data_IF_943258616466
#
_entry.id   IF_943258616466
#
_cell.length_a   1.000
_cell.length_b   1.000
_cell.length_c   1.000
_cell.angle_alpha   90.00
_cell.angle_beta   90.00
_cell.angle_gamma   90.00
#
_symmetry.space_group_name_H-M   'P 1'
#
loop_
_entity.id
_entity.type
_entity.pdbx_description
1 polymer ?
#
# COMPACT_ATOMS: atom_id res chain seq x y z
N UNK A 1 1.43 -22.39 -9.07
CA UNK A 1 1.69 -20.91 -10.29
C UNK A 1 2.41 -20.80 -10.45
N UNK A 2 2.75 -19.73 -11.66
CA UNK A 2 3.56 -18.93 -11.55
C UNK A 2 3.86 -17.39 -11.64
N UNK A 3 4.66 -16.18 -10.86
CA UNK A 3 4.31 -15.30 -11.07
C UNK A 3 5.03 -14.54 -11.88
N UNK A 4 4.30 -13.62 -13.22
CA UNK A 4 5.11 -12.87 -14.14
C UNK A 4 4.44 -11.75 -14.15
N UNK A 5 5.91 -10.56 -14.43
CA UNK A 5 5.97 -8.97 -13.88
C UNK A 5 5.08 -8.73 -15.35
N UNK A 6 4.59 -7.66 -14.70
CA UNK A 6 3.10 -7.22 -15.95
C UNK A 6 4.50 -6.36 -17.28
N UNK A 7 5.49 -6.16 -16.60
CA UNK A 7 6.17 -5.36 -17.73
C UNK A 7 6.56 -6.50 -18.55
N UNK A 8 7.08 -7.67 -18.38
CA UNK A 8 7.84 -8.92 -18.58
C UNK A 8 6.93 -9.83 -19.40
N UNK A 9 5.23 -9.34 -18.90
CA UNK A 9 4.02 -10.38 -20.02
C UNK A 9 4.53 -10.61 -21.37
N UNK A 10 4.42 -9.28 -21.76
CA UNK A 10 4.92 -9.97 -23.69
C UNK A 10 5.61 -10.11 -24.05
N UNK A 11 6.56 -10.72 -23.09
CA UNK A 11 8.22 -11.55 -23.53
C UNK A 11 7.48 -12.87 -23.68
N UNK A 12 6.62 -12.86 -22.03
CA UNK A 12 6.36 -14.89 -21.72
C UNK A 12 5.00 -15.00 -22.49
N UNK A 13 4.12 -14.07 -22.41
CA UNK A 13 2.61 -14.83 -22.89
C UNK A 13 2.34 -14.06 -24.39
N UNK A 14 1.76 -14.65 -25.44
CA UNK A 14 0.86 -14.06 -26.21
C UNK A 14 -0.21 -12.99 -26.10
N UNK A 15 -0.52 -12.56 -27.22
CA UNK A 15 -1.01 -11.13 -27.10
C UNK A 15 -2.85 -10.89 -26.59
N UNK A 16 -3.33 -12.25 -26.88
CA UNK A 16 -4.49 -12.62 -25.83
C UNK A 16 -4.40 -12.93 -25.01
N UNK A 17 -3.92 -13.23 -24.31
CA UNK A 17 -3.28 -13.73 -22.70
C UNK A 17 -3.04 -12.10 -22.13
N UNK A 18 -2.22 -11.28 -22.71
CA UNK A 18 -2.03 -10.31 -21.89
C UNK A 18 -3.23 -9.12 -22.28
N UNK A 19 -4.13 -9.12 -23.25
CA UNK A 19 -5.05 -8.47 -23.52
C UNK A 19 -6.23 -8.46 -22.14
N UNK A 20 -6.45 -10.65 -21.77
CA UNK A 20 -6.87 -10.95 -21.23
C UNK A 20 -6.73 -10.18 -19.83
N UNK A 21 -5.63 -10.08 -19.48
CA UNK A 21 -4.70 -10.03 -17.79
C UNK A 21 -5.38 -8.53 -17.77
N UNK A 22 -5.19 -7.56 -19.09
CA UNK A 22 -5.25 -6.43 -18.83
C UNK A 22 -6.65 -6.26 -18.44
N UNK A 23 -7.87 -7.03 -19.00
CA UNK A 23 -8.86 -6.80 -18.31
C UNK A 23 -9.43 -7.41 -17.09
N UNK A 24 -8.62 -7.85 -16.33
CA UNK A 24 -8.73 -8.45 -15.18
C UNK A 24 -8.65 -7.42 -14.27
N UNK A 25 -9.82 -7.03 -12.76
CA UNK A 25 -9.22 -6.59 -11.76
C UNK A 25 -8.11 -6.39 -11.47
N UNK A 26 -7.20 -5.46 -11.10
CA UNK A 26 -6.17 -5.31 -10.41
C UNK A 26 -6.42 -5.17 -9.22
N UNK A 27 -5.62 -6.25 -8.41
CA UNK A 27 -5.62 -6.86 -7.22
C UNK A 27 -4.35 -5.84 -6.41
N UNK A 28 -4.90 -4.93 -5.63
CA UNK A 28 -4.12 -4.53 -4.65
C UNK A 28 -3.34 -5.26 -3.85
N UNK A 29 -1.65 -5.74 -4.18
CA UNK A 29 -1.01 -6.43 -3.75
C UNK A 29 -0.47 -5.86 -2.25
N UNK A 30 -0.88 -4.56 -1.51
CA UNK A 30 -1.31 -4.64 -0.53
C UNK A 30 -2.08 -5.27 0.38
N UNK A 31 -3.18 -4.98 0.08
CA UNK A 31 -4.14 -5.19 0.50
C UNK A 31 -4.35 -7.08 0.22
N UNK A 32 -3.91 -7.35 -0.76
CA UNK A 32 -3.70 -8.70 -0.65
C UNK A 32 -3.05 -9.37 0.15
N UNK A 33 -1.91 -8.83 0.75
CA UNK A 33 -0.71 -9.40 1.15
C UNK A 33 -1.48 -9.33 2.83
N UNK A 34 -2.58 -9.00 2.61
CA UNK A 34 -3.14 -8.12 4.79
C UNK A 34 -2.67 -7.29 5.35
N UNK A 35 -2.05 -6.61 4.27
CA UNK A 35 -1.26 -4.86 5.12
C UNK A 35 -2.65 -3.96 4.58
N UNK A 36 -2.12 -2.66 5.05
CA UNK A 36 -2.74 -1.71 5.02
C UNK A 36 -1.57 -0.42 4.71
N UNK A 37 -2.25 0.60 3.83
CA UNK A 37 -1.68 1.62 3.57
C UNK A 37 -1.86 2.96 4.82
N UNK A 38 -0.63 3.21 5.02
CA UNK A 38 -0.43 4.47 6.25
C UNK A 38 -1.89 5.35 6.43
N UNK A 39 -2.49 5.76 5.19
CA UNK A 39 -3.68 6.37 5.39
C UNK A 39 -4.72 5.79 5.89
N UNK A 40 -5.21 4.35 5.65
CA UNK A 40 -5.94 3.74 6.02
C UNK A 40 -5.84 2.91 7.42
N UNK A 41 -4.12 2.96 7.68
CA UNK A 41 -3.83 2.52 9.41
C UNK A 41 -4.88 3.00 10.57
N UNK A 42 -5.11 2.70 11.57
CA UNK A 42 -5.89 2.81 12.68
C UNK A 42 -5.21 3.76 13.70
N UNK A 43 -3.81 3.58 13.33
CA UNK A 43 -2.68 4.17 14.02
C UNK A 43 -2.11 5.17 13.81
N UNK A 44 -2.35 5.90 12.40
CA UNK A 44 -1.90 6.82 11.70
C UNK A 44 -3.33 8.19 11.47
N UNK A 45 -3.18 9.52 11.93
CA UNK A 45 -3.88 10.33 11.76
C UNK A 45 -3.84 11.35 10.37
N UNK A 46 -4.63 12.04 10.46
CA UNK A 46 -4.84 12.93 9.17
C UNK A 46 -4.79 14.10 9.88
N UNK A 47 -3.64 14.95 9.36
CA UNK A 47 -3.39 16.38 10.11
C UNK A 47 -3.15 17.46 9.03
N UNK A 48 -4.79 17.63 8.83
CA UNK A 48 -5.44 19.18 7.75
C UNK A 48 -4.67 20.64 8.22
N UNK A 49 -3.31 21.12 7.82
CA UNK A 49 -2.61 21.73 8.11
C UNK A 49 -1.24 22.50 7.78
N UNK A 50 -0.69 21.11 7.94
CA UNK A 50 1.07 21.12 7.61
C UNK A 50 0.68 20.99 5.87
N UNK A 51 1.30 22.02 5.13
CA UNK A 51 1.36 21.64 3.68
C UNK A 51 2.40 20.44 2.63
N UNK A 52 2.82 20.21 3.59
CA UNK A 52 3.64 18.30 3.25
C UNK A 52 3.81 17.27 4.45
N UNK A 53 2.31 17.53 5.24
CA UNK A 53 2.47 16.14 5.89
C UNK A 53 1.01 15.56 6.19
N UNK A 54 0.22 14.70 4.97
CA UNK A 54 -1.10 14.37 4.56
C UNK A 54 -1.13 13.10 6.32
N UNK A 55 0.17 12.46 6.40
CA UNK A 55 -0.33 11.71 7.76
C UNK A 55 0.82 11.44 9.11
N UNK A 56 0.39 11.22 10.08
CA UNK A 56 1.13 11.10 11.01
C UNK A 56 0.95 9.70 11.50
N UNK A 57 1.76 8.80 11.69
CA UNK A 57 1.86 7.89 12.52
C UNK A 57 1.75 7.84 14.25
N UNK A 58 1.02 7.97 15.10
CA UNK A 58 0.77 8.15 16.47
C UNK A 58 1.42 7.56 17.85
N UNK A 59 1.93 5.82 17.20
CA UNK A 59 2.42 4.91 18.20
C UNK A 59 3.40 5.27 18.34
N UNK A 60 3.95 5.73 19.44
CA UNK A 60 5.27 6.05 20.17
C UNK A 60 6.02 4.52 20.16
N UNK A 61 5.77 3.79 20.41
CA UNK A 61 6.28 2.42 21.21
C UNK A 61 7.25 1.26 19.90
N UNK A 62 7.41 1.65 18.80
CA UNK A 62 7.50 0.73 18.08
C UNK A 62 8.30 0.79 16.67
N UNK A 63 8.13 1.97 16.40
CA UNK A 63 7.77 2.54 14.08
C UNK A 63 9.11 3.00 13.91
N UNK A 64 10.28 1.95 13.80
CA UNK A 64 11.42 2.88 13.47
C UNK A 64 12.19 3.33 15.05
N UNK A 65 13.45 3.03 15.37
CA UNK A 65 14.61 3.36 16.17
C UNK A 65 14.19 5.07 16.69
N UNK A 66 13.26 6.15 15.59
CA UNK A 66 12.92 6.89 15.73
C UNK A 66 11.51 7.70 15.71
N UNK A 67 10.78 7.13 15.96
CA UNK A 67 9.53 8.05 17.07
C UNK A 67 8.66 8.70 15.83
N UNK A 68 7.64 9.14 16.16
CA UNK A 68 6.46 9.56 15.25
C UNK A 68 6.85 10.23 14.17
N UNK A 69 6.47 9.47 12.97
CA UNK A 69 6.93 9.73 11.84
C UNK A 69 5.78 10.83 10.83
N UNK A 70 6.38 11.64 9.75
CA UNK A 70 5.36 11.88 8.73
C UNK A 70 5.14 10.65 7.31
N UNK A 71 4.68 10.22 7.16
CA UNK A 71 4.46 9.13 6.05
C UNK A 71 3.27 9.92 5.41
N UNK A 72 3.70 9.34 3.83
CA UNK A 72 2.82 9.96 2.83
C UNK A 72 1.82 8.97 2.48
N UNK A 73 0.43 8.95 2.67
CA UNK A 73 -0.79 7.99 2.14
C UNK A 73 -0.44 6.66 2.14
N UNK A 74 -0.12 7.01 1.15
CA UNK A 74 0.13 5.57 0.15
C UNK A 74 1.90 4.61 0.65
N UNK A 75 2.59 4.96 1.67
CA UNK A 75 3.45 4.15 2.31
C UNK A 75 2.78 3.80 3.31
N UNK A 76 3.72 2.25 3.41
CA UNK A 76 3.14 1.11 4.56
C UNK A 76 3.41 0.91 5.63
N UNK A 77 1.83 1.20 6.48
CA UNK A 77 1.86 0.31 7.58
C UNK A 77 2.37 -1.11 7.93
N UNK A 78 3.60 -1.14 9.07
CA UNK A 78 3.81 -2.66 9.43
C UNK A 78 2.83 -3.23 10.05
N UNK A 79 1.85 -2.09 10.96
CA UNK A 79 1.00 -3.12 11.84
C UNK A 79 -0.44 -3.50 10.80
N UNK A 80 -0.41 -3.04 9.71
CA UNK A 80 -1.66 -3.90 8.98
C UNK A 80 -2.91 -3.02 9.33
N UNK A 81 -3.10 -2.54 10.04
CA UNK A 81 -4.64 -2.70 11.20
C UNK A 81 -5.63 -1.17 10.28
N UNK A 82 -6.08 -1.74 9.49
CA UNK A 82 -7.29 -0.92 8.65
C UNK A 82 -8.17 0.19 9.52
N UNK A 83 -8.72 1.16 9.29
CA UNK A 83 -9.75 2.02 10.20
C UNK A 83 -10.88 0.57 10.27
N UNK A 84 -11.33 0.26 11.58
CA UNK A 84 -12.49 -0.30 11.05
C UNK A 84 -13.65 1.31 11.49
N UNK A 85 -14.39 0.82 10.77
CA UNK A 85 -15.42 1.65 9.98
C UNK A 85 -16.60 1.61 11.26
#
# INVERSE_FOLDING_TARGET
MRLVDADLAPVYLNEGACEQIKSMPTIDPVHAAGACYCGECGYCIHQPGLKSVEWICIEWHNYCDCGPKIVAPNDFCNYGKRKEN
#
